data_IF_777966869782
#
_entry.id   IF_777966869782
#
_cell.length_a   1.000
_cell.length_b   1.000
_cell.length_c   1.000
_cell.angle_alpha   90.00
_cell.angle_beta   90.00
_cell.angle_gamma   90.00
#
_symmetry.space_group_name_H-M   'P 1'
#
loop_
_entity.id
_entity.type
_entity.pdbx_description
1 polymer ?
#
# COMPACT_ATOMS: atom_id res chain seq x y z
N UNK A 1 -12.85 18.67 -14.28
CA UNK A 1 -11.96 18.51 -12.68
C UNK A 1 -10.56 17.22 -12.94
N UNK A 2 -10.15 17.62 -13.67
CA UNK A 2 -8.78 16.31 -13.28
C UNK A 2 -8.32 16.64 -12.07
N UNK A 3 -8.45 16.04 -11.40
CA UNK A 3 -7.31 14.94 -10.09
C UNK A 3 -6.57 14.84 -10.27
N UNK A 4 -5.40 15.50 -10.03
CA UNK A 4 -4.16 14.62 -10.56
C UNK A 4 -3.78 13.44 -9.52
N UNK A 5 -3.19 12.50 -10.38
CA UNK A 5 -3.08 11.34 -9.66
C UNK A 5 -3.18 11.60 -8.55
N UNK A 6 -1.91 12.37 -7.80
CA UNK A 6 -1.19 12.41 -6.28
C UNK A 6 -2.27 12.62 -5.77
N UNK A 7 -3.09 13.80 -6.32
CA UNK A 7 -4.28 14.15 -4.82
C UNK A 7 -5.39 13.59 -5.13
N UNK A 8 -5.38 12.15 -4.77
CA UNK A 8 -6.51 10.99 -5.53
C UNK A 8 -6.47 10.32 -4.05
N UNK A 9 -4.84 10.22 -3.25
CA UNK A 9 -4.67 9.48 -2.08
C UNK A 9 -4.48 10.65 -1.01
N UNK A 10 -4.45 12.25 -1.16
CA UNK A 10 -4.33 13.00 -0.38
C UNK A 10 -2.67 12.70 0.79
N UNK A 11 -1.97 12.43 -0.11
CA UNK A 11 -0.54 12.24 0.85
C UNK A 11 0.22 13.39 0.32
N UNK A 12 0.77 13.82 2.26
CA UNK A 12 1.94 14.75 1.94
C UNK A 12 3.24 14.37 1.50
N UNK A 13 3.56 15.22 0.58
CA UNK A 13 5.48 14.76 -0.18
C UNK A 13 6.11 15.21 0.89
N UNK A 14 7.23 13.85 0.56
CA UNK A 14 8.32 14.16 1.78
C UNK A 14 7.69 14.06 3.60
N UNK A 15 6.65 13.14 3.25
CA UNK A 15 6.15 12.48 5.01
C UNK A 15 5.65 11.33 4.94
N UNK A 16 5.78 10.73 6.08
CA UNK A 16 5.76 9.35 6.27
C UNK A 16 4.24 9.34 6.13
N UNK A 17 3.59 8.62 4.44
CA UNK A 17 2.11 7.94 4.43
C UNK A 17 1.41 7.22 5.69
N UNK A 18 2.25 5.75 5.68
CA UNK A 18 1.99 4.51 6.74
C UNK A 18 3.19 4.51 7.03
N UNK A 19 3.30 4.03 8.22
CA UNK A 19 4.52 3.69 9.48
C UNK A 19 4.14 1.99 9.71
N UNK A 20 5.04 1.34 9.17
CA UNK A 20 4.95 -0.05 9.09
C UNK A 20 6.50 -0.73 9.41
N UNK A 21 6.54 -1.45 9.99
CA UNK A 21 7.44 -3.24 10.03
C UNK A 21 7.71 -3.63 8.69
N UNK A 22 8.47 -4.38 8.37
CA UNK A 22 8.16 -5.16 7.41
C UNK A 22 7.90 -6.52 7.32
N UNK A 23 6.97 -6.32 8.22
CA UNK A 23 6.06 -7.36 7.99
C UNK A 23 4.30 -7.56 7.87
N UNK A 24 4.31 -8.69 6.60
CA UNK A 24 3.32 -7.86 5.95
C UNK A 24 1.98 -7.81 6.92
N UNK A 25 1.66 -8.37 7.84
CA UNK A 25 0.21 -7.90 8.99
C UNK A 25 0.41 -6.63 9.12
N UNK A 26 1.68 -5.79 9.95
CA UNK A 26 1.89 -4.44 9.69
C UNK A 26 1.31 -3.22 8.62
N UNK A 27 2.42 -3.39 7.22
CA UNK A 27 2.38 -2.88 5.95
C UNK A 27 0.51 -3.27 5.45
N UNK A 28 0.42 -4.40 5.16
CA UNK A 28 -0.91 -4.36 4.22
C UNK A 28 -1.89 -4.31 4.17
N UNK A 29 -2.26 -4.17 5.92
CA UNK A 29 -3.59 -2.97 6.26
C UNK A 29 -3.69 -1.52 5.91
N UNK A 30 -2.40 -1.21 6.33
CA UNK A 30 -2.18 0.17 6.12
C UNK A 30 -2.22 0.30 4.41
N UNK A 31 -1.29 -0.07 3.80
CA UNK A 31 -1.43 -0.07 2.02
C UNK A 31 -3.20 -0.25 1.48
N UNK A 32 -4.02 -0.73 2.20
CA UNK A 32 -5.51 -1.01 1.86
C UNK A 32 -6.27 -0.19 2.38
N UNK A 33 -5.91 0.63 3.81
CA UNK A 33 -6.32 1.48 3.97
C UNK A 33 -5.96 3.19 3.32
N UNK A 34 -4.72 2.73 3.04
CA UNK A 34 -4.29 3.99 1.74
C UNK A 34 -5.33 4.28 0.81
N UNK A 35 -4.90 2.42 0.24
CA UNK A 35 -5.68 2.87 -1.11
C UNK A 35 -7.07 2.41 -1.40
N UNK A 36 -8.09 2.57 -0.55
CA UNK A 36 -9.55 2.22 -0.54
C UNK A 36 -10.23 3.01 -1.37
N UNK A 37 -9.96 3.84 -1.91
CA UNK A 37 -10.62 4.93 -2.79
C UNK A 37 -9.62 4.62 -4.43
N UNK A 38 -8.67 4.16 -4.82
CA UNK A 38 -8.49 3.95 -5.62
C UNK A 38 -9.45 2.95 -6.23
N UNK A 39 -9.49 2.63 -8.24
CA UNK A 39 -10.22 2.32 -8.76
C UNK A 39 -9.81 0.59 -8.60
N UNK A 40 -8.36 0.63 -8.63
CA UNK A 40 -7.88 -0.83 -8.51
C UNK A 40 -8.19 -1.43 -7.27
N UNK A 41 -8.17 -1.23 -6.49
CA UNK A 41 -8.69 -1.84 -5.20
C UNK A 41 -10.28 -2.31 -4.62
N UNK A 42 -10.82 -1.22 -5.37
CA UNK A 42 -12.45 -1.41 -5.34
C UNK A 42 -12.83 -2.72 -6.40
N UNK A 43 -11.46 -2.63 -7.47
CA UNK A 43 -11.82 -3.74 -8.16
C UNK A 43 -11.51 -5.16 -7.34
N UNK A 44 -10.54 -5.23 -6.74
CA UNK A 44 -9.87 -5.90 -6.23
C UNK A 44 -11.14 -6.32 -5.15
N UNK A 45 -11.79 -5.81 -4.19
CA UNK A 45 -13.02 -5.86 -3.20
C UNK A 45 -13.47 -6.79 -3.95
N UNK A 46 -14.38 -6.37 -5.02
CA UNK A 46 -15.20 -6.43 -6.22
C UNK A 46 -15.31 -8.26 -6.30
N UNK A 47 -13.83 -9.13 -6.39
CA UNK A 47 -13.65 -10.26 -6.90
C UNK A 47 -13.65 -11.06 -5.06
N UNK A 48 -14.11 -11.93 -5.44
CA UNK A 48 -14.66 -12.76 -4.10
C UNK A 48 -13.12 -13.64 -3.77
N UNK A 49 -12.37 -13.95 -4.82
CA UNK A 49 -11.34 -14.85 -4.88
C UNK A 49 -10.28 -13.96 -5.10
N UNK A 50 -10.13 -12.31 -4.92
CA UNK A 50 -9.14 -11.81 -4.82
C UNK A 50 -8.26 -11.56 -3.14
N UNK A 51 -7.08 -11.53 -3.50
CA UNK A 51 -6.19 -11.75 -2.31
C UNK A 51 -6.02 -10.35 -1.22
N UNK A 52 -7.22 -9.10 -1.66
CA UNK A 52 -7.76 -8.23 -1.05
C UNK A 52 -8.78 -8.83 -0.05
N UNK A 53 -9.80 -9.85 -0.52
CA UNK A 53 -10.49 -10.70 0.90
C UNK A 53 -9.49 -11.33 1.76
N UNK A 54 -8.77 -12.17 0.90
CA UNK A 54 -7.99 -12.97 1.94
C UNK A 54 -7.69 -12.09 2.89
N UNK A 55 -6.68 -11.55 2.47
CA UNK A 55 -6.06 -10.54 3.00
C UNK A 55 -7.19 -9.22 4.61
N UNK A 56 -8.36 -9.18 4.29
CA UNK A 56 -9.18 -8.55 5.22
C UNK A 56 -9.69 -10.09 6.34
N UNK A 57 -10.21 -11.07 5.78
CA UNK A 57 -10.24 -12.23 6.47
C UNK A 57 -9.15 -12.72 7.30
N UNK A 58 -7.63 -12.35 7.36
CA UNK A 58 -6.66 -12.18 7.89
C UNK A 58 -6.21 -11.62 8.69
N UNK A 59 -7.04 -9.86 9.00
CA UNK A 59 -6.84 -8.72 9.60
C UNK A 59 -7.78 -9.09 10.63
N UNK A 60 -9.32 -9.52 10.29
CA UNK A 60 -9.95 -9.99 11.62
C UNK A 60 -9.67 -11.04 12.28
N UNK A 61 -8.72 -11.82 11.68
CA UNK A 61 -8.22 -13.14 12.92
C UNK A 61 -7.02 -12.49 13.15
N UNK A 62 -6.00 -11.28 13.34
CA UNK A 62 -5.17 -10.87 13.90
C UNK A 62 -3.51 -11.27 13.25
N UNK A 63 -2.53 -10.37 13.95
CA UNK A 63 -1.33 -10.81 13.63
C UNK A 63 -0.70 -12.28 13.62
N UNK A 64 -1.67 -13.05 14.39
CA UNK A 64 -1.47 -14.43 14.19
C UNK A 64 -1.82 -15.50 12.86
N UNK A 65 -2.48 -14.97 12.13
CA UNK A 65 -2.97 -15.26 11.05
C UNK A 65 -1.99 -15.87 9.77
N UNK A 66 -2.20 -16.91 9.55
CA UNK A 66 -0.76 -17.86 8.80
C UNK A 66 -0.78 -17.00 7.78
N UNK A 67 -1.61 -16.74 7.03
CA UNK A 67 -1.49 -16.00 5.41
C UNK A 67 -0.09 -15.14 5.52
N UNK A 68 -0.05 -14.39 6.60
CA UNK A 68 0.68 -13.17 6.61
C UNK A 68 2.25 -13.54 6.43
N UNK A 69 2.54 -15.18 6.67
CA UNK A 69 3.70 -15.68 6.37
C UNK A 69 3.72 -16.76 4.76
N UNK A 70 2.88 -16.67 4.00
CA UNK A 70 2.37 -16.75 2.79
C UNK A 70 2.87 -16.01 1.48
N UNK A 71 3.77 -16.68 0.64
CA UNK A 71 3.86 -16.26 -0.99
C UNK A 71 3.31 -14.87 -1.59
N UNK A 72 1.88 -15.48 -1.61
CA UNK A 72 0.61 -14.93 -1.54
C UNK A 72 0.38 -13.54 -0.47
N UNK A 73 0.41 -13.01 0.93
CA UNK A 73 0.68 -12.08 1.45
C UNK A 73 1.91 -11.10 1.08
N UNK A 74 2.91 -11.81 0.14
CA UNK A 74 4.18 -10.86 0.18
C UNK A 74 4.12 -10.29 -1.38
N UNK A 75 3.27 -11.02 -2.34
CA UNK A 75 3.14 -10.88 -3.88
C UNK A 75 1.92 -9.79 -3.25
N UNK A 76 0.38 -10.02 -2.99
CA UNK A 76 -0.19 -8.96 -2.49
C UNK A 76 0.49 -7.68 -1.94
N UNK A 77 1.17 -7.60 -0.95
CA UNK A 77 2.39 -6.51 -0.57
C UNK A 77 2.82 -5.59 -2.00
N UNK A 78 3.51 -6.56 -2.33
CA UNK A 78 4.28 -5.74 -3.73
C UNK A 78 3.57 -5.55 -4.56
N UNK A 79 2.02 -5.64 -5.13
CA UNK A 79 1.24 -5.21 -5.91
C UNK A 79 0.36 -4.16 -5.07
N UNK A 80 0.41 -3.68 -4.10
CA UNK A 80 -0.25 -2.68 -3.34
C UNK A 80 1.12 -1.87 -3.84
N UNK A 81 1.92 -1.91 -3.28
CA UNK A 81 3.09 -1.09 -3.63
C UNK A 81 3.25 -0.42 -5.03
N UNK A 82 3.02 -1.24 -5.60
CA UNK A 82 3.36 -0.46 -7.75
C UNK A 82 1.98 -0.19 -7.23
N UNK A 83 0.60 -0.03 -7.18
CA UNK A 83 -0.36 0.50 -7.04
C UNK A 83 -0.02 1.80 -6.48
N UNK A 84 0.44 2.57 -4.71
CA UNK A 84 0.63 3.21 -4.73
C UNK A 84 1.60 4.04 -5.24
N UNK A 85 3.05 3.51 -6.11
CA UNK A 85 4.01 4.09 -7.26
C UNK A 85 3.34 4.22 -8.15
N UNK A 86 1.79 3.85 -9.13
CA UNK A 86 1.58 4.45 -10.18
C UNK A 86 0.92 5.78 -10.04
N UNK A 87 0.69 6.13 -8.46
CA UNK A 87 -0.38 7.37 -8.59
C UNK A 87 0.83 8.60 -7.73
N UNK A 88 2.03 7.96 -7.68
CA UNK A 88 3.04 9.56 -7.12
C UNK A 88 3.01 10.39 -8.25
N UNK A 89 3.67 11.57 -7.98
CA UNK A 89 3.70 12.98 -8.72
C UNK A 89 4.59 12.39 -9.35
N UNK A 90 4.70 13.07 -10.62
CA UNK A 90 6.19 13.98 -11.71
C UNK A 90 7.87 13.85 -10.09
N UNK A 91 8.41 13.42 -10.56
CA UNK A 91 9.80 13.35 -9.88
C UNK A 91 9.44 13.01 -8.15
N UNK A 92 8.61 11.83 -8.37
CA UNK A 92 8.28 10.90 -6.70
C UNK A 92 8.75 9.97 -7.36
N UNK A 93 8.79 8.85 -6.54
CA UNK A 93 8.36 7.45 -6.34
C UNK A 93 7.56 7.23 -4.56
N UNK A 94 6.77 5.89 -4.93
CA UNK A 94 6.26 5.65 -3.54
C UNK A 94 7.51 4.49 -2.93
N UNK A 95 7.61 4.29 -1.52
CA UNK A 95 8.22 3.55 -0.95
C UNK A 95 9.11 4.07 0.12
N UNK A 96 10.02 3.45 1.14
CA UNK A 96 10.44 3.37 2.08
C UNK A 96 11.46 4.69 2.05
N UNK A 97 11.39 5.67 3.12
CA UNK A 97 12.35 6.32 3.60
C UNK A 97 13.76 6.42 3.14
N UNK A 98 14.43 7.24 2.46
CA UNK A 98 15.77 6.73 2.07
C UNK A 98 16.56 6.68 3.70
N UNK A 99 16.06 7.18 4.82
CA UNK A 99 16.97 7.71 6.06
C UNK A 99 16.75 6.57 6.89
N UNK A 100 15.45 5.67 6.91
CA UNK A 100 14.93 5.37 8.16
C UNK A 100 14.51 3.62 7.64
N UNK A 101 14.19 3.41 6.30
CA UNK A 101 13.79 2.50 6.01
C UNK A 101 12.31 1.99 6.43
N UNK A 102 12.07 2.31 7.61
CA UNK A 102 10.55 1.95 7.88
C UNK A 102 9.22 2.89 7.91
N UNK A 103 9.29 4.01 7.96
CA UNK A 103 8.37 5.12 7.08
C UNK A 103 8.26 4.77 5.50
N UNK A 104 6.76 5.20 4.99
CA UNK A 104 6.55 4.83 3.56
C UNK A 104 6.13 6.05 3.10
N UNK A 105 5.91 6.65 2.12
CA UNK A 105 5.42 7.72 1.55
C UNK A 105 6.29 8.15 0.36
N UNK A 106 5.68 8.86 -0.51
CA UNK A 106 6.63 9.98 -1.82
C UNK A 106 7.34 10.71 -1.64
N UNK A 107 8.56 10.03 -1.94
CA UNK A 107 10.08 10.81 -1.94
C UNK A 107 10.44 10.91 -3.11
N UNK A 108 11.51 12.19 -3.30
CA UNK A 108 11.61 12.52 -4.53
C UNK A 108 12.73 11.55 -5.02
N UNK A 109 12.68 11.47 -6.46
CA UNK A 109 13.35 10.53 -7.64
C UNK A 109 15.24 11.32 -6.93
N UNK A 110 16.11 10.66 -6.92
CA UNK A 110 17.14 11.36 -7.38
C UNK A 110 17.78 11.81 -8.26
N UNK A 111 18.25 13.06 -8.91
CA UNK A 111 18.27 13.32 -9.95
C UNK A 111 19.35 12.54 -10.97
#
# INVERSE_FOLDING_TARGET
MLISKGELLNIELEQSAIHGTHRNCDIIPELVAMLCQTPELMKMEKDEDSLYNIAMDAKEEGECSKFWDTEDATEFCNELFEIADSYAPEGYYFGAHPGDGSDFGYWKCDP
#
